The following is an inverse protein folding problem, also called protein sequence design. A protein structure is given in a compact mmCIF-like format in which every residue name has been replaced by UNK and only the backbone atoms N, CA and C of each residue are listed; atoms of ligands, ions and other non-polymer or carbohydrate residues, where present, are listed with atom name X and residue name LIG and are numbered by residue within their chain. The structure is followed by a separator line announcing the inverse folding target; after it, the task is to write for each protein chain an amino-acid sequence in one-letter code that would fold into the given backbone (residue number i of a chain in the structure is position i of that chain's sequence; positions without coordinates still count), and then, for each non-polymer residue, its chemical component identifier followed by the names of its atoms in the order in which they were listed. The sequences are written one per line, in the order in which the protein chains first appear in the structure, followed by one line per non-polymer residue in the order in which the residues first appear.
data_IF_167396202028
#
_entry.id   IF_167396202028
#
_cell.length_a   1.000
_cell.length_b   1.000
_cell.length_c   1.000
_cell.angle_alpha   90.00
_cell.angle_beta   90.00
_cell.angle_gamma   90.00
#
_symmetry.space_group_name_H-M   'P 1'
#
loop_
_entity.id
_entity.type
_entity.pdbx_description
1 polymer ?
#
# COMPACT_ATOMS: atom_id res chain seq x y z
N UNK A 1 -23.61 26.35 5.11
CA UNK A 1 -22.23 26.44 5.64
C UNK A 1 -21.66 25.42 6.33
N UNK A 2 -20.70 25.07 5.64
CA UNK A 2 -19.80 23.81 6.51
C UNK A 2 -19.94 22.76 7.29
N UNK A 3 -19.91 21.41 7.08
CA UNK A 3 -19.57 20.21 8.04
C UNK A 3 -18.41 20.46 8.70
N UNK A 4 -18.57 20.50 10.07
CA UNK A 4 -17.39 20.07 10.69
C UNK A 4 -17.44 18.64 11.64
N UNK A 5 -16.90 17.61 10.61
CA UNK A 5 -16.12 16.22 11.12
C UNK A 5 -14.97 16.27 11.93
N UNK A 6 -15.50 15.82 13.35
CA UNK A 6 -15.12 16.26 14.47
C UNK A 6 -13.76 15.20 14.89
N UNK A 7 -12.38 16.15 15.00
CA UNK A 7 -11.16 15.52 15.17
C UNK A 7 -11.18 14.69 15.94
N UNK A 8 -11.03 13.35 15.79
CA UNK A 8 -10.33 12.42 17.01
C UNK A 8 -9.21 12.91 17.62
N UNK A 9 -9.66 12.93 19.07
CA UNK A 9 -9.09 13.11 20.45
C UNK A 9 -7.55 12.21 20.51
N UNK A 10 -6.38 12.81 21.08
CA UNK A 10 -5.31 11.50 21.53
C UNK A 10 -6.22 10.62 22.37
N UNK A 11 -6.77 10.47 23.10
CA UNK A 11 -7.33 9.69 23.81
C UNK A 11 -8.27 9.05 23.59
N UNK A 12 -8.89 9.50 22.39
CA UNK A 12 -9.98 8.38 21.94
C UNK A 12 -9.14 7.38 21.22
N UNK A 13 -7.80 8.00 20.43
CA UNK A 13 -7.23 7.23 19.56
C UNK A 13 -6.16 5.96 20.26
N UNK A 14 -5.53 6.61 21.79
CA UNK A 14 -5.51 5.20 22.67
C UNK A 14 -6.18 4.42 22.96
N UNK A 15 -7.27 4.92 23.43
CA UNK A 15 -8.54 3.87 23.48
C UNK A 15 -8.89 3.02 22.62
N UNK A 16 -8.62 3.49 21.34
CA UNK A 16 -8.71 2.43 20.02
C UNK A 16 -7.45 1.55 19.99
N UNK A 17 -6.54 1.84 19.96
CA UNK A 17 -5.43 0.73 19.86
C UNK A 17 -5.67 -0.47 21.30
N UNK A 18 -5.55 -0.25 22.23
CA UNK A 18 -6.01 -0.79 23.21
C UNK A 18 -6.78 -2.12 22.93
N UNK A 19 -8.32 -1.56 22.88
CA UNK A 19 -9.25 -2.32 22.18
C UNK A 19 -8.93 -3.27 20.83
N UNK A 20 -8.02 -2.88 20.13
CA UNK A 20 -7.81 -3.73 18.55
C UNK A 20 -6.44 -4.41 19.14
N UNK A 21 -5.28 -4.44 19.71
CA UNK A 21 -4.62 -5.49 20.49
C UNK A 21 -5.08 -6.74 21.27
N UNK A 22 -6.19 -6.09 22.12
CA UNK A 22 -7.20 -7.31 22.71
C UNK A 22 -7.57 -8.16 22.16
N UNK A 23 -8.65 -7.91 21.29
CA UNK A 23 -8.90 -8.90 19.58
C UNK A 23 -8.22 -9.30 19.24
N UNK A 24 -7.05 -9.03 19.13
CA UNK A 24 -5.52 -9.82 18.84
C UNK A 24 -5.38 -11.27 19.27
N UNK A 25 -5.11 -11.07 20.59
CA UNK A 25 -4.83 -11.96 21.22
C UNK A 25 -5.82 -13.47 21.65
N UNK A 26 -6.84 -12.73 21.02
CA UNK A 26 -7.80 -13.81 21.18
C UNK A 26 -8.49 -14.83 19.96
N UNK A 27 -7.91 -14.53 18.74
CA UNK A 27 -7.79 -15.80 17.69
C UNK A 27 -6.98 -16.15 17.02
N UNK A 28 -5.80 -16.93 17.60
CA UNK A 28 -4.63 -17.35 16.80
C UNK A 28 -3.91 -17.12 15.43
N UNK A 29 -4.54 -15.66 15.48
CA UNK A 29 -3.78 -15.26 14.10
C UNK A 29 -2.21 -15.23 14.13
N UNK A 30 -2.04 -16.01 13.06
CA UNK A 30 -0.17 -15.95 12.70
C UNK A 30 0.17 -14.42 12.48
N UNK A 31 1.48 -14.36 12.92
CA UNK A 31 1.99 -13.01 13.15
C UNK A 31 2.27 -12.50 11.11
N UNK A 32 1.81 -13.83 10.11
CA UNK A 32 1.97 -13.52 8.84
C UNK A 32 0.52 -12.85 8.42
N UNK A 33 -0.16 -13.27 8.76
CA UNK A 33 -1.79 -12.64 9.25
C UNK A 33 -2.02 -11.25 9.48
N UNK A 34 -1.21 -11.01 10.49
CA UNK A 34 -1.62 -9.75 11.19
C UNK A 34 -0.74 -8.82 10.20
N UNK A 35 0.36 -9.28 9.65
CA UNK A 35 1.25 -8.05 8.65
C UNK A 35 0.71 -8.16 7.22
N UNK A 36 -0.21 -9.14 7.12
CA UNK A 36 -1.03 -8.88 5.93
C UNK A 36 -2.50 -7.52 6.14
N UNK A 37 -2.46 -8.21 7.58
CA UNK A 37 -4.49 -6.95 7.46
C UNK A 37 -3.81 -5.56 8.28
N UNK A 38 -2.32 -5.98 8.93
CA UNK A 38 -1.67 -4.45 8.89
C UNK A 38 -1.42 -3.85 7.53
N UNK A 39 -1.01 -4.43 6.44
CA UNK A 39 -0.75 -3.84 5.54
C UNK A 39 -2.48 -3.35 4.42
N UNK A 40 -3.05 -4.08 4.73
CA UNK A 40 -4.38 -3.53 3.84
C UNK A 40 -5.65 -2.27 4.71
N UNK A 41 -4.90 -2.45 6.43
CA UNK A 41 -5.55 -1.13 7.52
C UNK A 41 -4.82 0.06 6.93
N UNK A 42 -3.34 -0.10 6.24
CA UNK A 42 -2.49 1.28 6.27
C UNK A 42 -2.80 1.20 4.50
N UNK A 43 -3.16 0.28 3.71
CA UNK A 43 -3.78 1.32 2.58
C UNK A 43 -5.06 1.78 2.51
N UNK A 44 -5.82 1.61 3.59
CA UNK A 44 -7.26 2.00 3.52
C UNK A 44 -7.35 3.58 4.49
N UNK A 45 -6.17 3.44 5.62
CA UNK A 45 -5.95 4.89 5.86
C UNK A 45 -5.09 5.61 4.85
N UNK A 46 -4.10 5.54 4.07
CA UNK A 46 -3.87 5.77 3.04
C UNK A 46 -4.95 7.14 2.28
N UNK A 47 -5.58 5.72 1.74
CA UNK A 47 -6.79 5.79 0.71
C UNK A 47 -7.48 6.99 1.34
N UNK A 48 -8.17 6.86 2.68
CA UNK A 48 -8.83 7.77 3.27
C UNK A 48 -8.40 9.08 3.58
N UNK A 49 -6.82 9.28 3.58
CA UNK A 49 -6.19 10.22 3.83
C UNK A 49 -6.16 11.23 2.43
N UNK A 50 -6.43 10.57 1.54
CA UNK A 50 -6.31 10.84 -0.10
C UNK A 50 -7.73 11.46 -0.19
N UNK A 51 -8.89 11.08 0.26
CA UNK A 51 -9.83 11.14 -0.14
C UNK A 51 -10.71 12.57 0.94
N UNK A 52 -9.92 12.95 1.90
CA UNK A 52 -10.19 13.75 3.17
C UNK A 52 -9.27 15.14 3.34
N UNK A 53 -8.10 14.64 2.83
CA UNK A 53 -6.64 16.13 2.55
C UNK A 53 -7.47 17.27 1.73
N UNK A 54 -8.80 17.84 1.01
CA UNK A 54 -9.21 18.81 0.20
C UNK A 54 -7.71 19.65 0.07
N UNK A 55 -6.47 19.38 -0.45
CA UNK A 55 -5.43 19.60 -0.78
C UNK A 55 -4.88 20.56 -1.84
N UNK A 56 -4.99 22.13 -2.15
CA UNK A 56 -5.15 22.82 -3.63
C UNK A 56 -3.75 22.43 -4.39
N UNK A 57 -3.93 22.39 -5.68
CA UNK A 57 -3.36 21.68 -6.64
C UNK A 57 -1.77 22.52 -6.45
N UNK A 58 -0.77 21.67 -5.73
CA UNK A 58 0.49 21.93 -7.08
C UNK A 58 0.40 20.63 -7.77
N UNK A 59 0.62 20.98 -8.87
CA UNK A 59 1.34 20.05 -10.08
C UNK A 59 2.15 18.90 -9.53
N UNK A 60 1.64 17.67 -8.73
CA UNK A 60 2.74 16.66 -8.69
C UNK A 60 1.38 15.58 -9.31
N UNK A 61 2.57 15.62 -10.84
CA UNK A 61 1.96 14.18 -11.14
C UNK A 61 1.94 13.30 -10.35
N UNK A 62 0.47 12.18 -10.21
CA UNK A 62 0.60 11.61 -9.52
C UNK A 62 1.57 10.13 -9.85
N UNK A 63 3.57 10.37 -8.72
CA UNK A 63 3.91 9.18 -8.86
C UNK A 63 3.38 7.85 -9.20
N UNK A 64 3.71 7.14 -10.19
CA UNK A 64 3.14 5.98 -10.64
C UNK A 64 4.87 5.06 -10.27
N UNK A 65 3.73 3.78 -9.38
CA UNK A 65 5.07 3.00 -8.76
C UNK A 65 4.19 1.67 -9.58
N UNK A 66 5.71 0.47 -9.52
CA UNK A 66 5.58 -0.73 -9.94
C UNK A 66 4.75 -1.19 -8.75
N UNK A 67 4.08 -2.18 -9.33
CA UNK A 67 2.98 -3.26 -8.39
C UNK A 67 3.39 -4.24 -7.85
N UNK A 68 5.11 -4.64 -7.96
CA UNK A 68 5.65 -5.87 -7.96
C UNK A 68 6.55 -5.09 -6.67
N UNK A 69 7.30 -4.05 -7.19
CA UNK A 69 8.68 -3.91 -6.68
C UNK A 69 8.61 -2.59 -5.56
N UNK A 70 7.08 -1.74 -5.98
CA UNK A 70 6.80 -0.32 -5.21
C UNK A 70 7.40 0.54 -5.44
N UNK A 71 8.81 0.56 -5.89
CA UNK A 71 9.43 1.79 -6.38
C UNK A 71 8.74 2.52 -7.38
N UNK A 72 8.81 4.18 -7.20
CA UNK A 72 8.91 4.85 -7.62
C UNK A 72 9.15 4.95 -9.38
N UNK A 73 8.72 5.85 -9.97
CA UNK A 73 8.60 5.51 -11.93
C UNK A 73 10.20 6.71 -11.87
N UNK A 74 10.55 7.50 -10.71
CA UNK A 74 11.86 8.23 -10.83
C UNK A 74 12.94 7.06 -9.66
N UNK A 75 12.82 5.83 -9.40
CA UNK A 75 13.70 5.23 -8.93
C UNK A 75 14.00 4.40 -9.76
N UNK A 76 13.09 3.94 -10.98
CA UNK A 76 13.70 2.87 -11.81
C UNK A 76 13.96 3.60 -13.26
N UNK A 77 14.80 2.74 -14.17
CA UNK A 77 14.63 3.23 -15.56
C UNK A 77 13.64 3.37 -16.94
N UNK A 78 12.89 2.36 -16.40
CA UNK A 78 11.34 2.21 -17.31
C UNK A 78 10.31 1.70 -16.12
N UNK A 79 9.06 2.27 -16.54
CA UNK A 79 7.87 1.83 -16.45
C UNK A 79 6.68 1.87 -17.14
N UNK A 80 6.61 0.37 -17.28
CA UNK A 80 5.57 0.02 -18.14
C UNK A 80 3.95 -0.05 -17.56
N UNK A 81 3.16 0.90 -18.07
CA UNK A 81 1.57 0.84 -17.74
C UNK A 81 1.12 0.04 -18.13
N UNK A 82 -0.03 -1.00 -17.87
CA UNK A 82 -0.79 -1.36 -18.20
C UNK A 82 -2.19 -1.12 -17.48
N UNK A 83 -3.48 -2.03 -18.09
CA UNK A 83 -4.44 -1.67 -17.62
C UNK A 83 -4.38 -1.76 -16.14
N UNK A 84 -4.46 -0.65 -15.18
CA UNK A 84 -4.49 -0.75 -13.81
C UNK A 84 -3.25 -1.47 -12.94
N UNK A 85 -2.59 -1.88 -13.88
CA UNK A 85 -1.32 -2.44 -13.32
C UNK A 85 0.28 -1.63 -13.74
N UNK A 86 0.97 -1.74 -13.15
CA UNK A 86 2.34 -1.03 -13.55
C UNK A 86 3.91 -2.14 -13.11
N UNK A 87 4.47 -2.04 -13.89
CA UNK A 87 5.70 -3.39 -14.17
C UNK A 87 7.25 -2.20 -14.55
N UNK A 88 8.04 -2.39 -13.78
CA UNK A 88 9.39 -1.70 -13.79
C UNK A 88 9.86 -2.90 -14.80
N UNK A 89 11.39 -2.17 -15.50
CA UNK A 89 12.68 -2.85 -15.84
C UNK A 89 12.95 -4.08 -14.90
N UNK A 90 13.23 -3.61 -13.90
CA UNK A 90 14.14 -4.82 -13.11
C UNK A 90 12.84 -6.03 -12.79
N UNK A 91 11.99 -5.69 -12.65
CA UNK A 91 10.73 -6.61 -12.91
C UNK A 91 10.91 -7.38 -13.84
N UNK A 92 10.71 -6.59 -14.93
CA UNK A 92 10.84 -7.60 -16.16
C UNK A 92 11.52 -8.53 -16.24
N UNK A 93 12.90 -8.22 -16.14
CA UNK A 93 14.58 -8.91 -16.03
C UNK A 93 14.23 -10.16 -14.87
N UNK A 94 13.72 -9.34 -13.62
CA UNK A 94 13.47 -10.71 -12.77
C UNK A 94 12.67 -11.50 -13.11
N UNK A 95 11.43 -11.43 -13.72
CA UNK A 95 10.31 -12.37 -14.33
C UNK A 95 11.08 -13.34 -15.56
N UNK A 96 11.63 -12.56 -16.05
CA UNK A 96 12.39 -13.30 -17.54
C UNK A 96 13.75 -14.31 -16.86
N UNK A 97 14.09 -13.89 -15.65
CA UNK A 97 15.32 -15.16 -15.47
C UNK A 97 14.28 -16.39 -14.99
N UNK A 98 13.32 -16.06 -14.27
CA UNK A 98 12.50 -17.22 -13.51
C UNK A 98 12.14 -17.85 -14.72
N UNK A 99 11.52 -17.66 -15.86
CA UNK A 99 10.68 -18.19 -17.21
C UNK A 99 11.70 -18.75 -17.70
N UNK A 100 12.97 -18.26 -17.65
CA UNK A 100 14.39 -18.98 -18.44
C UNK A 100 14.82 -20.36 -18.08
N UNK A 101 14.54 -19.91 -16.31
CA UNK A 101 15.25 -21.03 -15.63
C UNK A 101 14.24 -22.08 -15.52
N UNK A 102 12.82 -22.09 -15.38
CA UNK A 102 11.65 -22.94 -16.03
C UNK A 102 11.50 -23.88 -17.36
N UNK A 103 11.96 -22.86 -17.59
CA UNK A 103 11.63 -23.32 -19.09
C UNK A 103 12.89 -24.46 -19.60
N UNK A 104 14.19 -24.55 -18.89
CA UNK A 104 15.21 -25.50 -19.07
C UNK A 104 15.26 -26.69 -17.80
N UNK A 105 14.18 -27.11 -16.85
CA UNK A 105 13.96 -28.04 -16.41
C UNK A 105 12.93 -28.95 -16.35
N UNK A 106 12.63 -29.03 -18.02
CA UNK A 106 12.09 -29.72 -18.33
C UNK A 106 12.74 -31.28 -19.32
#
# INVERSE_FOLDING_TARGET
MTTSHSAITQEKAFNILERLETLATEEDISPEKLVEFSRVILRRKNDMERLTSGAPSLSVSPALYCSFCNKSQHTVKKLIAGDAVFICDECVDACNNVIREEGLRK
#
